data_IF_793554161437
#
_entry.id   IF_793554161437
#
_cell.length_a   1.000
_cell.length_b   1.000
_cell.length_c   1.000
_cell.angle_alpha   90.00
_cell.angle_beta   90.00
_cell.angle_gamma   90.00
#
_symmetry.space_group_name_H-M   'P 1'
#
loop_
_entity.id
_entity.type
_entity.pdbx_description
1 polymer ?
#
# COMPACT_ATOMS: atom_id res chain seq x y z
N UNK A 1 -10.61 7.49 9.38
CA UNK A 1 -10.19 6.04 9.94
C UNK A 1 -8.68 5.93 9.23
N UNK A 2 -7.75 5.51 9.74
CA UNK A 2 -6.70 4.84 9.50
C UNK A 2 -6.12 3.61 8.75
N UNK A 3 -5.76 2.86 8.08
CA UNK A 3 -5.62 2.08 7.69
C UNK A 3 -4.30 1.91 6.74
N UNK A 4 -3.56 0.52 7.04
CA UNK A 4 -2.11 0.13 6.61
C UNK A 4 -2.34 -0.91 5.83
N UNK A 5 -1.92 -0.85 4.65
CA UNK A 5 -1.59 -2.48 3.93
C UNK A 5 -0.37 -1.88 3.55
N UNK A 6 0.49 -3.41 4.01
CA UNK A 6 2.08 -3.70 3.53
C UNK A 6 2.27 -5.42 3.37
N UNK A 7 3.74 -5.23 2.91
CA UNK A 7 4.21 -6.63 2.25
C UNK A 7 5.55 -6.38 3.19
N UNK A 8 6.09 -7.25 3.93
CA UNK A 8 7.26 -7.47 4.59
C UNK A 8 7.80 -8.95 4.38
N UNK A 9 9.21 -8.55 4.46
CA UNK A 9 10.04 -10.07 4.39
C UNK A 9 9.68 -11.03 5.22
N UNK A 10 8.38 -11.18 6.26
CA UNK A 10 8.16 -12.06 6.68
C UNK A 10 6.91 -12.71 6.21
N UNK A 11 6.07 -11.98 5.01
CA UNK A 11 4.98 -12.39 4.15
C UNK A 11 5.02 -12.75 3.13
N UNK A 12 6.52 -12.15 2.32
CA UNK A 12 6.64 -12.43 0.91
C UNK A 12 8.03 -12.58 0.47
N UNK A 13 8.32 -13.39 -0.53
CA UNK A 13 9.95 -14.26 -1.10
C UNK A 13 10.57 -12.55 -1.52
N UNK A 14 11.97 -12.33 -1.71
CA UNK A 14 12.63 -11.51 -2.42
C UNK A 14 11.82 -11.14 -3.81
N UNK A 15 11.28 -12.11 -4.40
CA UNK A 15 11.17 -11.74 -5.66
C UNK A 15 9.77 -10.86 -5.80
N UNK A 16 8.67 -11.35 -4.83
CA UNK A 16 7.60 -10.64 -4.44
C UNK A 16 7.53 -9.11 -4.10
N UNK A 17 8.61 -9.05 -3.56
CA UNK A 17 8.99 -7.56 -3.21
C UNK A 17 9.23 -6.75 -3.62
N UNK A 18 10.29 -6.97 -5.05
CA UNK A 18 10.54 -6.33 -5.96
C UNK A 18 9.41 -6.19 -6.66
N UNK A 19 8.45 -6.91 -7.11
CA UNK A 19 7.18 -6.17 -7.91
C UNK A 19 6.31 -5.12 -7.55
N UNK A 20 6.90 -4.38 -5.61
CA UNK A 20 6.42 -3.41 -5.40
C UNK A 20 7.15 -2.30 -5.25
N UNK A 21 8.71 -2.66 -5.35
CA UNK A 21 9.90 -1.86 -5.47
C UNK A 21 9.41 -0.16 -6.56
N UNK A 22 9.32 0.96 -6.58
CA UNK A 22 8.76 2.04 -6.40
C UNK A 22 9.70 3.07 -7.17
N UNK A 23 10.18 3.33 -7.85
CA UNK A 23 11.08 4.79 -8.20
C UNK A 23 10.59 5.57 -7.58
N UNK A 24 11.19 6.73 -7.46
CA UNK A 24 10.57 8.18 -6.69
C UNK A 24 9.22 9.07 -7.39
N UNK A 25 9.89 8.45 -8.83
CA UNK A 25 9.11 9.26 -9.84
C UNK A 25 7.70 8.02 -10.17
N UNK A 26 8.02 6.85 -9.92
CA UNK A 26 6.54 6.31 -9.67
C UNK A 26 5.82 6.63 -8.48
N UNK A 27 6.04 6.76 -7.10
CA UNK A 27 5.66 7.12 -6.14
C UNK A 27 5.04 8.51 -6.28
N UNK A 28 5.61 9.39 -6.97
CA UNK A 28 5.35 10.97 -7.17
C UNK A 28 4.03 10.45 -7.53
N UNK A 29 3.16 9.79 -8.45
CA UNK A 29 2.06 9.64 -9.65
C UNK A 29 1.50 8.56 -8.82
N UNK A 30 1.61 7.42 -8.23
CA UNK A 30 0.67 6.78 -7.77
C UNK A 30 -0.20 7.39 -5.94
N UNK A 31 0.92 8.43 -5.52
CA UNK A 31 0.42 8.63 -3.99
C UNK A 31 -0.82 9.41 -4.62
N UNK A 32 -0.67 10.42 -5.67
CA UNK A 32 -2.30 11.07 -6.16
C UNK A 32 -2.79 10.75 -6.67
N UNK A 33 -2.91 8.98 -7.36
CA UNK A 33 -3.69 8.51 -8.36
C UNK A 33 -4.71 7.96 -6.77
N UNK A 34 -3.95 7.30 -5.97
CA UNK A 34 -4.44 6.21 -5.23
C UNK A 34 -5.57 7.31 -3.86
N UNK A 35 -4.73 8.94 -3.80
CA UNK A 35 -5.73 9.68 -2.63
C UNK A 35 -6.98 10.09 -3.59
N UNK A 36 -6.91 10.18 -5.05
CA UNK A 36 -7.61 10.81 -5.54
C UNK A 36 -9.21 9.47 -5.73
N UNK A 37 -8.59 8.17 -6.31
CA UNK A 37 -9.18 6.62 -6.74
C UNK A 37 -9.97 6.27 -5.29
N UNK A 38 -9.52 6.58 -4.00
CA UNK A 38 -10.07 6.35 -2.77
C UNK A 38 -11.20 7.27 -2.28
N UNK A 39 -10.32 8.87 -2.57
CA UNK A 39 -11.44 9.73 -2.02
C UNK A 39 -10.85 9.89 -0.59
N UNK A 40 -9.35 9.56 -0.31
CA UNK A 40 -9.12 10.08 0.86
C UNK A 40 -8.31 11.45 1.18
N UNK A 41 -8.06 11.03 2.55
CA UNK A 41 -7.75 12.76 3.10
C UNK A 41 -6.43 13.00 2.99
N UNK A 42 -5.99 11.76 3.39
CA UNK A 42 -4.12 11.46 3.02
C UNK A 42 -3.93 9.79 2.86
N UNK A 43 -2.70 10.25 1.88
CA UNK A 43 -2.16 8.55 1.84
C UNK A 43 -0.48 9.15 1.95
N UNK A 44 0.20 8.43 2.38
CA UNK A 44 1.48 7.85 2.45
C UNK A 44 1.78 6.11 2.11
N UNK A 45 2.96 6.49 1.29
CA UNK A 45 3.56 5.46 0.50
C UNK A 45 5.30 5.20 1.66
N UNK A 46 5.56 4.15 1.57
CA UNK A 46 6.79 3.45 1.85
C UNK A 46 7.10 2.53 1.21
N UNK A 47 8.00 2.55 0.00
CA UNK A 47 8.77 1.52 -0.48
C UNK A 47 9.81 1.80 -0.72
N UNK A 48 10.65 0.28 -0.14
CA UNK A 48 11.94 0.14 0.13
C UNK A 48 12.23 -0.93 -0.27
N UNK A 49 13.59 -1.75 -0.40
CA UNK A 49 14.06 -2.98 -0.67
C UNK A 49 13.43 -4.19 0.40
N UNK A 50 12.74 -3.64 1.56
CA UNK A 50 12.61 -4.68 2.55
C UNK A 50 11.19 -4.81 2.93
N UNK A 51 10.40 -3.26 2.45
CA UNK A 51 9.14 -3.22 2.94
C UNK A 51 8.28 -2.25 1.58
N UNK A 52 7.05 -2.96 1.86
CA UNK A 52 6.21 -1.83 0.76
C UNK A 52 4.97 -1.97 1.58
N UNK A 53 4.42 -0.42 2.07
CA UNK A 53 3.37 -0.26 2.97
C UNK A 53 3.00 1.15 2.40
N UNK A 54 1.67 0.82 2.69
CA UNK A 54 0.93 2.39 2.07
C UNK A 54 -0.15 2.50 3.38
N UNK A 55 -0.27 3.90 3.86
CA UNK A 55 -1.17 3.97 5.03
C UNK A 55 -2.44 5.46 4.59
N UNK A 56 -3.40 4.90 4.42
CA UNK A 56 -4.54 5.79 3.87
C UNK A 56 -5.45 5.91 5.06
N UNK A 57 -5.70 7.44 4.83
CA UNK A 57 -6.70 8.02 6.15
C UNK A 57 -7.85 8.58 5.17
N UNK A 58 -9.40 8.66 6.09
CA UNK A 58 -10.47 8.94 5.40
C UNK A 58 -11.64 8.01 5.81
N UNK A 59 -13.18 9.07 5.62
CA UNK A 59 -14.19 8.09 6.16
C UNK A 59 -14.10 6.88 4.97
N UNK A 60 -15.07 6.12 5.50
CA UNK A 60 -15.62 5.00 4.74
C UNK A 60 -14.14 4.14 3.60
N UNK A 61 -12.92 4.24 3.98
CA UNK A 61 -11.87 3.52 3.29
C UNK A 61 -11.76 2.19 3.73
N UNK A 62 -11.91 1.04 2.84
CA UNK A 62 -11.84 -0.30 3.03
C UNK A 62 -10.71 -1.07 2.53
N UNK A 63 -9.91 -1.80 3.70
CA UNK A 63 -8.72 -2.22 3.08
C UNK A 63 -8.84 -2.99 1.47
N UNK A 64 -9.59 -3.79 1.53
CA UNK A 64 -10.32 -4.27 0.19
C UNK A 64 -10.27 -3.46 -1.00
N UNK A 65 -10.70 -2.60 -1.18
CA UNK A 65 -10.66 -1.72 -2.20
C UNK A 65 -8.91 -0.99 -2.21
N UNK A 66 -7.97 -0.81 -0.94
CA UNK A 66 -7.14 -0.14 -1.22
C UNK A 66 -5.82 -1.27 -1.88
N UNK A 67 -6.02 -2.41 -2.10
CA UNK A 67 -5.21 -3.31 -2.20
C UNK A 67 -5.74 -3.41 -3.78
N UNK A 68 -7.35 -3.56 -3.86
CA UNK A 68 -7.37 -3.60 -5.04
C UNK A 68 -6.87 -2.30 -6.50
N UNK A 69 -7.01 -1.35 -5.87
CA UNK A 69 -6.23 0.12 -6.15
C UNK A 69 -5.06 -0.42 -6.75
N UNK A 70 -3.65 -0.80 -5.87
CA UNK A 70 -2.72 -0.94 -5.08
C UNK A 70 -2.45 -2.27 -6.38
N UNK A 71 -2.87 -3.19 -6.64
CA UNK A 71 -2.16 -4.08 -7.19
C UNK A 71 -3.03 -4.14 -8.76
N UNK A 72 -4.15 -3.47 -8.87
CA UNK A 72 -4.08 -2.83 -10.72
C UNK A 72 -3.06 -1.71 -11.23
N UNK A 73 -2.03 -1.13 -10.67
CA UNK A 73 -1.49 -0.02 -10.87
C UNK A 73 -0.85 -0.34 -12.08
N UNK A 74 -0.67 0.26 -13.18
CA UNK A 74 0.27 -0.05 -13.83
C UNK A 74 1.74 -0.02 -13.78
N UNK A 75 2.94 0.28 -12.84
CA UNK A 75 3.27 0.18 -12.51
C UNK A 75 3.95 -0.78 -11.29
N UNK A 76 3.07 -2.02 -11.15
CA UNK A 76 3.10 -3.04 -10.73
C UNK A 76 3.17 -4.32 -11.20
N UNK A 77 4.23 -4.82 -10.87
CA UNK A 77 4.64 -6.29 -12.08
C UNK A 77 3.92 -7.20 -10.99
N UNK A 78 2.78 -8.30 -11.38
CA UNK A 78 2.45 -9.69 -11.11
C UNK A 78 1.23 -9.73 -10.32
N UNK A 79 0.81 -11.35 -10.00
CA UNK A 79 -0.47 -11.35 -9.46
C UNK A 79 -0.43 -11.44 -8.19
N UNK A 80 -0.75 -10.48 -7.38
CA UNK A 80 -1.30 -10.34 -5.87
C UNK A 80 -2.67 -10.29 -5.33
N UNK A 81 -2.90 -11.43 -4.43
CA UNK A 81 -4.50 -11.41 -3.61
C UNK A 81 -4.24 -10.90 -2.23
N UNK A 82 -5.30 -10.51 -1.64
CA UNK A 82 -5.08 -9.50 -0.35
C UNK A 82 -4.81 -10.80 0.99
N UNK A 83 -4.59 -11.75 0.55
CA UNK A 83 -3.31 -12.62 1.72
C UNK A 83 -2.05 -12.13 1.75
N UNK A 84 -1.09 -11.73 0.28
CA UNK A 84 -0.20 -11.86 0.38
C UNK A 84 -0.31 -10.14 1.17
N UNK A 85 -1.19 -9.39 1.75
CA UNK A 85 -0.70 -8.08 2.72
C UNK A 85 -1.02 -8.60 4.23
N UNK A 86 -0.36 -8.04 4.58
CA UNK A 86 -0.52 -7.35 6.31
C UNK A 86 -1.56 -5.93 5.64
N UNK A 87 -2.49 -6.33 7.26
CA UNK A 87 -3.45 -5.19 6.62
C UNK A 87 -3.49 -4.63 8.86
N UNK A 88 -3.83 -3.40 8.89
CA UNK A 88 -3.79 -2.51 9.81
C UNK A 88 -4.34 -1.99 10.07
N UNK A 89 -5.93 -1.57 11.02
CA UNK A 89 -6.77 -0.40 10.95
C UNK A 89 -6.38 -0.34 12.49
N UNK A 90 -6.50 0.87 12.43
CA UNK A 90 -6.81 2.48 13.81
C UNK A 90 -5.58 2.35 14.70
N UNK A 91 -5.40 2.48 16.31
CA UNK A 91 -4.42 3.04 17.07
C UNK A 91 -3.22 2.47 16.86
N UNK A 92 -3.23 1.02 16.21
CA UNK A 92 -1.86 0.75 16.18
C UNK A 92 -1.47 1.43 14.66
N UNK A 93 -1.94 1.64 14.08
CA UNK A 93 -1.65 2.35 12.95
C UNK A 93 -0.28 3.95 13.65
N UNK A 94 -0.68 4.11 14.42
CA UNK A 94 0.36 5.43 14.80
C UNK A 94 1.50 5.52 15.89
N UNK A 95 0.87 3.98 16.31
CA UNK A 95 2.37 4.06 17.50
C UNK A 95 3.62 2.84 16.70
N UNK A 96 3.44 3.05 15.49
CA UNK A 96 5.09 2.73 14.81
C UNK A 96 5.34 3.13 13.47
N UNK A 97 5.22 4.88 13.45
CA UNK A 97 5.99 5.66 12.82
C UNK A 97 7.66 5.63 13.47
#
# INVERSE_FOLDING_TARGET
>A
MIIMIGMDHTNASLDRRSCFAMTKESMRRFIPFLKKELNAEGVVLLSTCSRFEVWVSGDHIHPETVIEKVCNYPDQSGAFASEDFMIRKEERAVRHL
#
